data_IF_465804072984
#
_entry.id   IF_465804072984
#
_cell.length_a   1.000
_cell.length_b   1.000
_cell.length_c   1.000
_cell.angle_alpha   90.00
_cell.angle_beta   90.00
_cell.angle_gamma   90.00
#
_symmetry.space_group_name_H-M   'P 1'
#
loop_
_entity.id
_entity.type
_entity.pdbx_description
1 polymer ?
#
# COMPACT_ATOMS: atom_id res chain seq x y z
N UNK A 1 22.34 26.31 -36.85
CA UNK A 1 23.30 25.12 -37.30
C UNK A 1 23.78 25.57 -38.53
N UNK A 2 25.54 25.33 -38.96
CA UNK A 2 25.57 25.29 -40.49
C UNK A 2 25.93 23.80 -40.83
N UNK A 3 25.40 23.69 -42.63
CA UNK A 3 26.03 21.75 -42.93
C UNK A 3 27.52 21.93 -43.06
N UNK A 4 27.87 20.47 -43.08
CA UNK A 4 29.56 20.54 -44.00
C UNK A 4 29.51 21.19 -44.69
N UNK A 5 28.95 22.16 -45.89
CA UNK A 5 28.51 22.43 -46.97
C UNK A 5 28.88 24.40 -46.78
N UNK A 6 28.61 24.43 -45.42
CA UNK A 6 28.65 26.21 -44.68
C UNK A 6 27.56 26.51 -45.03
N UNK A 7 26.58 26.43 -45.33
CA UNK A 7 24.91 26.50 -45.23
C UNK A 7 24.26 26.57 -44.28
N UNK A 8 23.34 27.78 -43.93
CA UNK A 8 22.83 27.53 -43.04
C UNK A 8 21.62 26.33 -43.23
N UNK A 9 21.54 25.48 -42.23
CA UNK A 9 20.38 24.58 -42.39
C UNK A 9 18.98 24.39 -42.03
N UNK A 10 18.02 23.83 -42.47
CA UNK A 10 16.73 24.51 -42.31
C UNK A 10 16.21 23.50 -41.34
N UNK A 11 15.19 23.73 -40.39
CA UNK A 11 14.32 22.84 -39.39
C UNK A 11 13.35 22.15 -39.97
N UNK A 12 13.07 21.01 -39.67
CA UNK A 12 11.78 19.97 -39.90
C UNK A 12 11.01 19.35 -38.91
N UNK A 13 10.31 19.27 -39.19
CA UNK A 13 9.45 17.88 -38.21
C UNK A 13 9.26 16.30 -38.68
N UNK A 14 9.40 15.78 -37.93
CA UNK A 14 9.06 14.23 -38.43
C UNK A 14 7.77 13.94 -38.36
N UNK A 15 7.11 13.76 -39.62
CA UNK A 15 5.93 13.06 -39.86
C UNK A 15 5.80 11.71 -39.85
N UNK A 16 7.27 11.02 -39.57
CA UNK A 16 7.06 9.53 -39.63
C UNK A 16 6.12 8.61 -38.47
N UNK A 17 5.47 7.73 -38.55
CA UNK A 17 5.21 7.17 -37.75
C UNK A 17 5.53 6.61 -36.33
N UNK A 18 7.24 6.32 -36.65
CA UNK A 18 8.54 6.25 -36.03
C UNK A 18 8.42 7.30 -34.84
N UNK A 19 8.77 8.56 -35.32
CA UNK A 19 8.54 9.53 -35.08
C UNK A 19 8.12 10.87 -35.00
N UNK A 20 7.05 11.09 -34.58
CA UNK A 20 6.01 11.96 -35.13
C UNK A 20 6.13 13.47 -34.18
N UNK A 21 6.51 14.23 -35.17
CA UNK A 21 6.80 15.91 -33.98
C UNK A 21 7.81 15.83 -33.58
N UNK A 22 8.89 14.99 -33.92
CA UNK A 22 10.30 15.42 -33.47
C UNK A 22 11.21 16.09 -34.40
N UNK A 23 11.56 16.95 -33.97
CA UNK A 23 12.54 17.74 -34.59
C UNK A 23 14.13 17.52 -35.04
N UNK A 24 14.35 18.13 -36.27
CA UNK A 24 15.34 17.92 -36.99
C UNK A 24 16.05 19.02 -37.95
N UNK A 25 17.24 19.04 -38.17
CA UNK A 25 18.01 19.77 -39.20
C UNK A 25 18.14 19.14 -39.90
N UNK A 26 18.04 19.80 -41.69
CA UNK A 26 18.69 19.30 -42.72
C UNK A 26 19.36 20.61 -43.62
N UNK A 27 20.37 19.75 -44.35
CA UNK A 27 20.62 20.90 -45.38
C UNK A 27 19.97 21.50 -46.09
N UNK A 28 19.63 22.60 -47.00
CA UNK A 28 19.02 23.01 -47.82
C UNK A 28 19.61 22.21 -49.12
N UNK A 29 20.59 22.31 -49.49
CA UNK A 29 21.03 21.50 -50.75
C UNK A 29 20.15 20.22 -51.55
N UNK A 30 19.83 20.37 -52.47
CA UNK A 30 19.44 19.03 -53.12
C UNK A 30 20.17 17.78 -52.29
N UNK A 31 19.87 16.73 -52.28
CA UNK A 31 20.57 15.45 -51.95
C UNK A 31 21.43 14.93 -52.92
N UNK A 32 21.71 15.59 -54.31
CA UNK A 32 22.99 15.09 -55.46
C UNK A 32 24.00 15.87 -55.08
N UNK A 33 24.14 17.42 -54.32
CA UNK A 33 25.12 18.16 -54.11
C UNK A 33 26.12 17.91 -52.98
N UNK A 34 26.18 15.86 -52.39
CA UNK A 34 26.77 15.68 -51.66
C UNK A 34 26.92 16.34 -50.39
N UNK A 35 25.91 17.01 -49.64
CA UNK A 35 26.27 17.63 -48.38
C UNK A 35 25.58 16.43 -47.44
N UNK A 36 24.51 16.42 -47.31
CA UNK A 36 23.69 14.81 -47.11
C UNK A 36 23.78 15.01 -45.56
N UNK A 37 23.47 16.60 -45.05
CA UNK A 37 23.97 16.72 -43.82
C UNK A 37 22.21 16.81 -43.03
N UNK A 38 22.22 15.57 -41.96
CA UNK A 38 20.52 16.03 -41.32
C UNK A 38 21.38 15.15 -39.82
N UNK A 39 20.27 15.96 -38.72
CA UNK A 39 20.96 15.46 -37.45
C UNK A 39 19.18 15.71 -36.84
N UNK A 40 19.28 15.34 -35.37
CA UNK A 40 17.87 15.19 -34.54
C UNK A 40 17.79 16.61 -34.07
N UNK A 41 17.19 17.46 -33.52
CA UNK A 41 17.21 18.42 -32.57
C UNK A 41 16.96 17.59 -31.49
N UNK A 42 17.25 17.38 -30.60
CA UNK A 42 17.83 16.19 -29.41
C UNK A 42 18.02 17.84 -28.59
N UNK A 43 16.69 17.71 -27.62
CA UNK A 43 17.06 18.84 -26.52
C UNK A 43 17.94 18.51 -24.97
N UNK A 44 19.33 19.00 -25.35
CA UNK A 44 20.17 18.51 -24.18
C UNK A 44 19.51 19.27 -23.00
N UNK A 45 18.73 18.32 -21.91
CA UNK A 45 18.45 18.63 -20.82
C UNK A 45 19.58 19.90 -19.92
N UNK A 46 19.21 20.59 -19.74
CA UNK A 46 20.09 21.59 -19.01
C UNK A 46 20.82 21.39 -17.79
N UNK A 47 21.82 20.89 -17.42
CA UNK A 47 22.60 20.64 -16.33
C UNK A 47 21.41 20.45 -15.12
N UNK A 48 20.72 22.06 -14.94
CA UNK A 48 19.81 22.42 -13.88
C UNK A 48 18.79 21.37 -13.92
N UNK A 49 17.94 20.99 -14.81
CA UNK A 49 17.05 20.25 -15.19
C UNK A 49 17.53 18.57 -14.56
N UNK A 50 18.67 18.32 -15.29
CA UNK A 50 19.35 16.76 -14.85
C UNK A 50 19.66 16.75 -12.87
N UNK A 51 19.91 17.59 -12.84
CA UNK A 51 20.53 17.66 -11.12
C UNK A 51 18.62 17.46 -10.40
N UNK A 52 17.76 18.39 -10.56
CA UNK A 52 16.57 18.60 -10.06
C UNK A 52 15.87 17.14 -10.36
N UNK A 53 15.79 16.48 -11.32
CA UNK A 53 15.40 14.94 -11.63
C UNK A 53 16.26 14.30 -10.50
N UNK A 54 17.44 13.72 -10.55
CA UNK A 54 18.10 13.15 -9.86
C UNK A 54 17.30 13.22 -8.44
N UNK A 55 17.76 14.85 -8.10
CA UNK A 55 17.33 14.83 -6.32
C UNK A 55 15.24 14.25 -6.42
N UNK A 56 14.58 14.38 -6.89
CA UNK A 56 13.57 13.84 -7.01
C UNK A 56 13.44 12.42 -7.26
N UNK A 57 14.37 11.86 -8.18
CA UNK A 57 14.44 9.81 -7.80
C UNK A 57 15.32 9.87 -6.70
N UNK A 58 16.30 10.44 -6.27
CA UNK A 58 16.05 10.12 -4.76
C UNK A 58 15.29 10.01 -3.67
N UNK A 59 14.41 11.20 -3.66
CA UNK A 59 13.40 11.47 -3.09
C UNK A 59 12.49 10.72 -3.04
N UNK A 60 12.13 9.83 -4.25
CA UNK A 60 10.82 8.66 -4.60
C UNK A 60 11.36 7.87 -4.03
N UNK A 61 12.54 7.23 -4.06
CA UNK A 61 13.46 5.92 -3.46
C UNK A 61 13.42 6.33 -2.14
N UNK A 62 13.86 7.35 -1.55
CA UNK A 62 13.48 7.34 -0.04
C UNK A 62 12.03 7.30 0.64
N UNK A 63 11.15 7.91 0.21
CA UNK A 63 9.73 7.85 0.29
C UNK A 63 9.48 6.23 -0.05
N UNK A 64 9.28 5.55 -0.88
CA UNK A 64 9.50 3.91 -1.25
C UNK A 64 10.06 3.52 -0.25
N UNK A 65 11.14 2.99 0.16
CA UNK A 65 12.03 2.45 1.42
C UNK A 65 11.14 2.38 2.54
N UNK A 66 10.60 4.25 2.84
CA UNK A 66 9.66 4.37 4.52
C UNK A 66 8.15 3.61 4.06
N UNK A 67 7.51 3.73 2.59
CA UNK A 67 6.09 3.24 2.61
C UNK A 67 6.50 1.54 2.56
N UNK A 68 7.72 0.77 2.08
CA UNK A 68 7.51 -0.52 2.62
C UNK A 68 8.15 -0.98 3.82
N UNK A 69 8.86 -0.39 4.71
CA UNK A 69 9.00 -0.33 6.11
C UNK A 69 7.67 0.01 6.78
N UNK A 70 7.01 0.81 6.27
CA UNK A 70 5.08 1.24 6.92
C UNK A 70 4.72 -0.21 6.69
N UNK A 71 4.37 -0.45 5.58
CA UNK A 71 3.77 -1.53 4.90
C UNK A 71 3.98 -3.15 5.69
N UNK A 72 5.40 -3.31 5.86
CA UNK A 72 5.68 -4.69 6.76
C UNK A 72 5.59 -4.39 7.96
N UNK A 73 5.38 -3.33 8.55
CA UNK A 73 5.05 -3.15 10.22
C UNK A 73 3.51 -3.45 10.21
N UNK A 74 2.96 -2.31 9.22
CA UNK A 74 1.60 -2.74 8.99
C UNK A 74 0.82 -4.02 8.86
N UNK A 75 1.53 -4.99 8.32
CA UNK A 75 1.18 -6.48 8.08
C UNK A 75 1.56 -6.92 9.35
N UNK A 76 2.85 -6.90 10.05
CA UNK A 76 2.56 -7.43 11.37
C UNK A 76 1.67 -7.16 12.43
N UNK A 77 1.40 -5.74 12.31
CA UNK A 77 0.06 -5.61 13.03
C UNK A 77 -1.07 -6.10 13.03
N UNK A 78 -1.36 -6.64 11.72
CA UNK A 78 -2.45 -7.14 11.42
C UNK A 78 -2.54 -8.69 11.68
N UNK A 79 -1.43 -9.03 11.78
CA UNK A 79 -1.18 -10.61 12.33
C UNK A 79 -1.62 -10.47 13.83
N UNK A 80 -0.75 -9.57 14.18
CA UNK A 80 -1.17 -9.72 16.10
C UNK A 80 -2.71 -9.83 15.85
N UNK A 81 -3.03 -8.76 15.77
CA UNK A 81 -4.60 -8.23 15.84
C UNK A 81 -5.24 -9.76 15.60
N UNK A 82 -4.94 -10.45 14.94
CA UNK A 82 -6.43 -11.41 14.07
C UNK A 82 -5.37 -12.69 14.87
N UNK A 83 -4.71 -12.81 15.52
CA UNK A 83 -4.07 -13.25 16.96
C UNK A 83 -4.95 -13.43 17.88
N UNK A 84 -4.79 -12.10 18.47
CA UNK A 84 -5.33 -11.44 19.58
C UNK A 84 -7.19 -11.86 19.80
N UNK A 85 -7.95 -12.05 18.69
CA UNK A 85 -9.29 -11.51 18.21
C UNK A 85 -9.64 -12.92 18.42
N UNK A 86 -8.79 -14.30 18.11
CA UNK A 86 -8.87 -15.27 17.73
C UNK A 86 -9.08 -16.14 20.09
N UNK A 87 -8.08 -15.44 20.46
CA UNK A 87 -7.86 -15.88 21.83
C UNK A 87 -9.06 -14.80 22.19
N UNK A 88 -10.17 -13.85 22.18
CA UNK A 88 -10.80 -13.36 22.47
C UNK A 88 -11.44 -14.13 22.64
N UNK A 89 -12.32 -14.79 21.61
CA UNK A 89 -12.93 -15.57 21.44
C UNK A 89 -13.45 -16.96 21.85
N UNK A 90 -12.31 -17.46 22.21
CA UNK A 90 -11.82 -18.31 23.03
C UNK A 90 -11.91 -17.98 24.26
N UNK A 91 -12.11 -17.05 25.10
CA UNK A 91 -11.75 -16.40 25.95
C UNK A 91 -13.41 -16.21 26.75
N UNK A 92 -14.07 -15.48 25.33
CA UNK A 92 -15.72 -15.33 25.27
C UNK A 92 -16.53 -16.79 25.71
N UNK A 93 -16.07 -18.12 24.72
CA UNK A 93 -16.62 -19.46 24.90
C UNK A 93 -16.41 -20.12 26.36
N UNK A 94 -15.00 -19.38 27.01
CA UNK A 94 -14.95 -20.04 27.98
C UNK A 94 -15.45 -19.85 29.48
N UNK A 95 -16.16 -18.77 29.38
CA UNK A 95 -16.48 -17.46 30.30
C UNK A 95 -18.07 -18.15 30.22
N UNK A 96 -18.44 -18.02 29.07
CA UNK A 96 -20.19 -18.57 28.95
C UNK A 96 -20.29 -19.99 29.21
N UNK A 97 -19.32 -20.98 29.21
CA UNK A 97 -19.27 -21.97 30.19
C UNK A 97 -19.19 -22.08 31.44
N UNK A 98 -18.63 -21.40 32.36
CA UNK A 98 -18.17 -20.82 33.50
C UNK A 98 -19.52 -20.72 34.09
N UNK A 99 -19.74 -19.39 33.40
CA UNK A 99 -21.08 -18.50 33.58
C UNK A 99 -22.51 -19.94 33.67
N UNK A 100 -22.75 -20.50 32.37
CA UNK A 100 -23.76 -21.92 32.50
C UNK A 100 -23.35 -22.58 33.98
N UNK A 101 -21.95 -23.26 34.11
CA UNK A 101 -22.05 -24.17 35.12
C UNK A 101 -22.81 -22.91 36.43
N UNK A 102 -22.02 -21.89 37.18
CA UNK A 102 -22.42 -21.02 37.77
C UNK A 102 -23.86 -21.82 38.21
N UNK A 103 -24.80 -20.73 37.16
CA UNK A 103 -26.21 -20.46 37.14
C UNK A 103 -26.47 -21.79 37.36
N UNK A 104 -26.19 -23.29 36.83
CA UNK A 104 -26.66 -24.56 37.10
C UNK A 104 -26.22 -25.03 38.55
N UNK A 105 -25.31 -24.35 39.36
CA UNK A 105 -25.23 -24.72 40.88
C UNK A 105 -25.77 -23.92 41.74
N UNK A 106 -26.28 -22.74 41.29
CA UNK A 106 -27.25 -21.81 41.79
C UNK A 106 -28.83 -22.31 41.67
N UNK A 107 -28.92 -23.27 40.93
CA UNK A 107 -30.54 -23.56 40.53
C UNK A 107 -30.34 -24.91 41.97
N UNK A 108 -29.10 -25.36 41.72
CA UNK A 108 -28.81 -26.57 42.87
C UNK A 108 -29.05 -26.02 43.70
N UNK A 109 -28.11 -24.80 44.36
CA UNK A 109 -28.29 -24.40 45.93
C UNK A 109 -29.65 -23.94 46.52
N UNK A 110 -30.49 -23.07 45.44
CA UNK A 110 -31.93 -22.83 45.90
C UNK A 110 -32.59 -23.75 45.75
N UNK A 111 -32.52 -24.80 44.84
CA UNK A 111 -33.32 -26.20 45.56
C UNK A 111 -33.05 -26.66 46.93
N UNK A 112 -31.91 -26.56 47.07
CA UNK A 112 -31.31 -27.73 48.17
C UNK A 112 -31.94 -26.73 49.37
N UNK A 113 -31.88 -25.15 49.39
CA UNK A 113 -32.51 -24.38 50.70
C UNK A 113 -34.07 -24.54 50.85
N UNK A 114 -34.60 -24.48 49.42
CA UNK A 114 -36.25 -25.37 49.63
C UNK A 114 -36.44 -26.22 50.71
N UNK A 115 -35.29 -27.31 49.78
CA UNK A 115 -35.82 -28.65 51.26
C UNK A 115 -35.39 -28.18 52.36
N UNK A 116 -34.13 -27.83 52.79
CA UNK A 116 -33.93 -27.43 54.25
C UNK A 116 -35.17 -26.44 54.89
N UNK A 117 -35.67 -25.50 54.39
CA UNK A 117 -36.55 -24.65 54.83
C UNK A 117 -37.89 -25.13 55.31
N UNK A 118 -38.70 -26.34 53.86
CA UNK A 118 -39.57 -27.13 54.61
C UNK A 118 -39.35 -28.25 55.34
N UNK A 119 -38.24 -28.92 55.57
CA UNK A 119 -37.79 -29.40 56.62
C UNK A 119 -38.01 -29.17 58.20
N UNK A 120 -37.32 -27.72 58.34
CA UNK A 120 -37.48 -27.20 59.37
C UNK A 120 -39.07 -26.41 59.87
N UNK A 121 -40.08 -26.69 58.69
CA UNK A 121 -41.47 -26.16 58.86
C UNK A 121 -41.94 -27.05 59.55
N UNK A 122 -41.72 -28.53 59.41
CA UNK A 122 -42.23 -29.61 59.44
C UNK A 122 -41.65 -30.12 60.68
N UNK A 123 -40.43 -29.57 61.31
CA UNK A 123 -40.16 -30.12 62.78
C UNK A 123 -40.68 -29.09 63.66
N UNK A 124 -40.45 -27.98 63.61
CA UNK A 124 -40.91 -26.85 64.66
C UNK A 124 -42.59 -26.95 64.96
N UNK A 125 -43.05 -27.50 63.73
CA UNK A 125 -44.95 -27.65 63.78
C UNK A 125 -44.98 -29.44 64.23
N UNK A 126 -44.33 -30.50 65.03
CA UNK A 126 -44.33 -31.15 65.79
C UNK A 126 -43.92 -31.22 67.22
N UNK A 127 -43.50 -30.38 67.48
CA UNK A 127 -42.69 -29.94 68.81
C UNK A 127 -44.06 -28.84 69.35
#
# INVERSE_FOLDING_TARGET
KRCHCGEITNQFTSTTPYNPGRRFFKCPKPDISSCNYWEYQDYVLPDRALITFNNMNYKLDAANVKLNNKKSTLDAIILERDRLKERVDILKALQNSEVNKARKLEEKVLNMKIFIMISWAIFVGFV
#
